data_IF_549009811326
#
_entry.id   IF_549009811326
#
_cell.length_a   1.000
_cell.length_b   1.000
_cell.length_c   1.000
_cell.angle_alpha   90.00
_cell.angle_beta   90.00
_cell.angle_gamma   90.00
#
_symmetry.space_group_name_H-M   'P 1'
#
loop_
_entity.id
_entity.type
_entity.pdbx_description
1 polymer ?
#
# COMPACT_ATOMS: atom_id res chain seq x y z
N UNK A 1 -4.42 4.96 24.86
CA UNK A 1 -4.45 4.01 23.62
C UNK A 1 -3.66 4.62 22.64
N UNK A 2 -2.47 5.12 22.18
CA UNK A 2 -2.88 5.58 20.40
C UNK A 2 -3.32 4.46 19.05
N UNK A 3 -4.38 5.60 18.41
CA UNK A 3 -4.91 4.35 17.28
C UNK A 3 -4.34 4.52 16.21
N UNK A 4 -3.68 3.53 15.58
CA UNK A 4 -3.06 3.15 14.12
C UNK A 4 -4.02 2.27 13.21
N UNK A 5 -3.50 2.39 12.32
CA UNK A 5 -3.47 1.49 11.22
C UNK A 5 -2.50 1.39 9.95
N UNK A 6 -2.13 0.14 9.51
CA UNK A 6 -1.25 -0.62 8.73
C UNK A 6 -1.92 -0.11 7.27
N UNK A 7 -1.28 0.78 6.25
CA UNK A 7 -2.41 0.92 5.14
C UNK A 7 -2.06 -0.43 4.24
N UNK A 8 -0.70 -0.88 4.03
CA UNK A 8 -0.18 -2.13 3.24
C UNK A 8 0.77 -3.08 4.12
N UNK A 9 0.23 -4.41 4.10
CA UNK A 9 1.00 -5.50 4.69
C UNK A 9 0.99 -6.51 4.07
N UNK A 10 1.70 -7.16 4.04
CA UNK A 10 1.78 -8.82 3.58
C UNK A 10 2.00 -10.35 4.34
N UNK A 11 1.10 -9.63 5.79
CA UNK A 11 1.20 -10.49 6.54
C UNK A 11 0.54 -12.59 6.55
N UNK A 12 -0.24 -12.33 5.18
CA UNK A 12 0.10 -13.68 4.36
C UNK A 12 0.93 -14.13 3.96
N UNK A 13 2.10 -13.81 4.36
CA UNK A 13 3.51 -13.85 3.27
C UNK A 13 3.98 -15.75 4.26
N UNK A 14 4.56 -16.68 3.50
CA UNK A 14 5.24 -17.67 4.47
C UNK A 14 5.93 -17.41 5.30
N UNK A 15 6.21 -16.34 5.21
CA UNK A 15 7.39 -15.89 6.54
C UNK A 15 6.59 -15.73 7.68
N UNK A 16 5.22 -16.08 7.60
CA UNK A 16 4.64 -15.35 9.14
C UNK A 16 3.77 -16.59 9.15
N UNK A 17 4.07 -17.63 8.08
CA UNK A 17 3.30 -19.36 8.88
C UNK A 17 3.07 -19.45 10.07
N UNK A 18 4.56 -19.74 11.01
CA UNK A 18 4.77 -20.06 12.30
C UNK A 18 4.61 -19.33 12.93
N UNK A 19 3.70 -18.07 12.93
CA UNK A 19 3.89 -17.40 14.12
C UNK A 19 2.72 -16.03 13.78
N UNK A 20 1.85 -16.38 12.83
CA UNK A 20 0.93 -15.26 12.12
C UNK A 20 0.20 -14.75 13.44
N UNK A 21 -0.64 -15.66 13.82
CA UNK A 21 -1.58 -15.51 15.12
C UNK A 21 -0.84 -14.36 16.12
N UNK A 22 0.40 -14.86 16.63
CA UNK A 22 1.18 -14.13 17.44
C UNK A 22 1.48 -12.24 16.72
N UNK A 23 2.07 -12.47 15.28
CA UNK A 23 2.34 -11.01 14.67
C UNK A 23 1.00 -10.27 14.77
N UNK A 24 -0.04 -10.90 14.54
CA UNK A 24 -1.54 -10.03 14.64
C UNK A 24 -1.73 -9.68 15.75
N UNK A 25 -1.64 -10.36 16.83
CA UNK A 25 -2.08 -10.50 18.42
C UNK A 25 -0.89 -9.10 18.99
N UNK A 26 0.39 -9.35 18.52
CA UNK A 26 1.25 -7.88 18.88
C UNK A 26 0.68 -6.66 17.89
N UNK A 27 0.04 -6.88 16.83
CA UNK A 27 -0.15 -5.32 16.09
C UNK A 27 -1.29 -4.89 16.57
N UNK A 28 -2.42 -5.73 17.40
CA UNK A 28 -3.55 -5.31 17.87
C UNK A 28 -2.92 -4.63 19.45
N UNK A 29 -2.13 -5.21 19.69
CA UNK A 29 -1.88 -4.81 20.96
C UNK A 29 -0.90 -3.12 21.72
N UNK A 30 -0.16 -3.50 20.36
CA UNK A 30 0.30 -1.98 19.52
C UNK A 30 -0.62 -0.51 19.32
N UNK A 31 -1.97 -1.16 19.36
CA UNK A 31 -2.65 -0.18 18.82
C UNK A 31 -3.16 -0.35 17.43
N UNK A 32 -3.02 -1.19 16.77
CA UNK A 32 -3.51 -0.90 15.11
C UNK A 32 -5.09 -1.60 15.43
N UNK A 33 -5.87 -0.80 14.82
CA UNK A 33 -7.16 -1.34 14.34
C UNK A 33 -7.77 -1.48 13.88
N UNK A 34 -7.07 -1.55 12.29
CA UNK A 34 -7.17 -1.99 10.99
C UNK A 34 -5.83 -2.31 10.13
N UNK A 35 -5.26 -3.46 9.26
CA UNK A 35 -4.06 -3.69 8.84
C UNK A 35 -5.08 -4.11 7.37
N UNK A 36 -4.43 -3.12 6.20
CA UNK A 36 -4.83 -3.91 5.03
C UNK A 36 -3.70 -5.09 4.33
N UNK A 37 -4.32 -6.07 4.27
CA UNK A 37 -3.74 -7.30 3.72
C UNK A 37 -3.31 -7.36 2.22
N UNK A 38 -2.77 -7.39 1.54
CA UNK A 38 -1.99 -6.65 0.12
C UNK A 38 -1.65 -7.80 -0.18
N UNK A 39 -2.40 -8.83 -1.12
CA UNK A 39 -2.59 -10.10 -2.33
C UNK A 39 -1.92 -9.86 -3.79
N UNK A 40 -0.77 -10.01 -3.95
CA UNK A 40 -0.50 -10.10 -5.43
C UNK A 40 -1.04 -11.34 -6.30
N UNK A 41 -1.26 -11.35 -7.72
CA UNK A 41 -1.82 -12.49 -8.38
C UNK A 41 -0.02 -12.77 -8.71
N UNK A 42 0.14 -14.40 -8.35
CA UNK A 42 1.43 -14.83 -8.71
C UNK A 42 0.98 -16.16 -9.48
N UNK A 43 2.15 -17.09 -9.25
CA UNK A 43 1.91 -18.54 -10.20
C UNK A 43 0.93 -19.73 -9.44
N UNK A 44 1.22 -19.07 -7.72
CA UNK A 44 0.71 -20.08 -6.64
C UNK A 44 -0.73 -19.82 -6.18
N UNK A 45 -1.03 -18.58 -6.76
CA UNK A 45 -2.44 -18.03 -6.50
C UNK A 45 -2.15 -17.01 -4.94
N UNK A 46 -1.28 -16.15 -4.82
CA UNK A 46 -0.63 -15.47 -3.39
C UNK A 46 -1.94 -14.48 -3.12
N UNK A 47 -2.65 -13.83 -4.37
CA UNK A 47 -3.70 -12.75 -4.16
C UNK A 47 -5.04 -14.10 -3.40
N UNK A 48 -5.53 -15.26 -3.40
CA UNK A 48 -6.27 -15.86 -3.04
C UNK A 48 -5.54 -16.20 -1.43
N UNK A 49 -4.17 -16.74 -1.25
CA UNK A 49 -3.79 -17.12 0.15
C UNK A 49 -4.05 -15.42 1.04
N UNK A 50 -3.70 -14.20 0.52
CA UNK A 50 -4.09 -13.25 0.78
C UNK A 50 -4.98 -12.71 2.00
N UNK A 51 -6.48 -13.20 0.39
CA UNK A 51 -8.07 -13.19 0.99
C UNK A 51 -8.25 -13.86 1.85
N UNK A 52 -7.75 -15.14 2.25
CA UNK A 52 -8.31 -16.45 3.16
C UNK A 52 -7.56 -16.12 4.44
N UNK A 53 -6.32 -15.44 4.71
CA UNK A 53 -5.94 -14.75 5.98
C UNK A 53 -6.18 -14.05 5.57
N UNK A 54 -7.04 -12.72 5.43
CA UNK A 54 -8.02 -11.50 5.31
C UNK A 54 -9.32 -11.79 5.71
N UNK A 55 -9.99 -12.88 5.43
CA UNK A 55 -11.05 -13.46 6.03
C UNK A 55 -10.77 -13.82 7.41
N UNK A 56 -10.37 -15.36 7.96
CA UNK A 56 -9.19 -15.39 9.09
C UNK A 56 -8.96 -14.84 10.18
N UNK A 57 -8.83 -13.01 10.30
CA UNK A 57 -8.79 -12.29 10.53
C UNK A 57 -9.41 -10.90 10.44
N UNK A 58 -10.24 -11.00 9.87
CA UNK A 58 -11.68 -10.13 9.75
C UNK A 58 -11.07 -8.95 9.51
N UNK A 59 -9.95 -8.77 8.57
CA UNK A 59 -9.30 -7.52 7.79
C UNK A 59 -9.46 -7.61 6.79
N UNK A 60 -9.70 -6.22 6.32
CA UNK A 60 -9.35 -5.61 4.60
C UNK A 60 -8.36 -6.24 3.46
N UNK A 61 -8.48 -6.68 2.60
CA UNK A 61 -8.04 -6.97 1.27
C UNK A 61 -7.42 -5.94 0.42
N UNK A 62 -6.54 -6.02 -0.17
CA UNK A 62 -6.61 -5.94 -1.75
C UNK A 62 -6.01 -6.94 -2.32
N UNK A 63 -6.61 -6.69 -3.82
CA UNK A 63 -5.50 -7.78 -4.76
C UNK A 63 -5.04 -6.81 -6.22
N UNK A 64 -4.50 -7.54 -6.70
CA UNK A 64 -3.86 -6.85 -7.71
C UNK A 64 -2.71 -7.71 -8.48
N UNK A 65 -2.46 -7.39 -9.82
CA UNK A 65 -1.54 -7.48 -10.92
C UNK A 65 -0.21 -7.36 -10.52
N UNK A 66 0.98 -6.69 -9.58
CA UNK A 66 2.22 -6.24 -9.26
C UNK A 66 3.02 -6.65 -10.58
N UNK A 67 3.77 -5.29 -10.51
CA UNK A 67 4.44 -5.65 -11.70
C UNK A 67 5.57 -6.48 -11.85
N UNK A 68 5.54 -6.95 -10.92
CA UNK A 68 6.99 -8.40 -11.15
C UNK A 68 6.34 -9.58 -11.70
N UNK A 69 5.58 -9.66 -11.37
CA UNK A 69 4.00 -10.59 -12.32
C UNK A 69 3.29 -9.92 -13.42
N UNK A 70 3.57 -8.98 -14.12
CA UNK A 70 2.97 -8.10 -15.30
C UNK A 70 2.74 -9.43 -16.65
N UNK A 71 3.64 -10.30 -16.67
CA UNK A 71 3.82 -11.37 -17.67
C UNK A 71 2.57 -12.51 -17.53
N UNK A 72 2.02 -12.29 -16.08
CA UNK A 72 0.43 -13.42 -16.15
C UNK A 72 -0.79 -12.70 -16.43
N UNK A 73 -0.43 -11.27 -17.06
CA UNK A 73 -1.49 -10.47 -16.86
C UNK A 73 -2.29 -10.98 -18.38
N UNK A 74 -3.56 -11.44 -18.01
CA UNK A 74 -4.59 -12.16 -18.73
C UNK A 74 -5.89 -11.61 -18.79
N UNK A 75 -6.92 -12.15 -19.77
CA UNK A 75 -8.50 -12.14 -19.37
C UNK A 75 -8.65 -12.60 -18.44
N UNK A 76 -8.71 -13.66 -17.50
CA UNK A 76 -8.86 -14.53 -16.61
C UNK A 76 -8.15 -14.38 -15.30
N UNK A 77 -7.31 -13.70 -15.67
CA UNK A 77 -7.07 -12.83 -14.28
C UNK A 77 -7.82 -11.27 -13.83
N UNK A 78 -7.50 -10.68 -14.75
CA UNK A 78 -8.84 -9.15 -14.83
C UNK A 78 -10.11 -9.96 -14.44
N UNK A 79 -10.27 -10.52 -14.95
CA UNK A 79 -12.19 -11.71 -14.33
C UNK A 79 -12.43 -11.64 -13.21
N UNK A 80 -11.06 -12.36 -12.89
CA UNK A 80 -11.07 -12.85 -11.36
C UNK A 80 -11.14 -11.71 -10.57
N UNK A 81 -10.15 -10.57 -10.74
CA UNK A 81 -9.88 -9.41 -9.85
C UNK A 81 -11.25 -8.35 -9.72
N UNK A 82 -11.63 -8.35 -10.99
CA UNK A 82 -13.66 -7.94 -11.27
C UNK A 82 -14.16 -8.50 -10.60
N UNK A 83 -14.17 -9.70 -10.72
CA UNK A 83 -15.25 -10.96 -9.87
C UNK A 83 -15.34 -10.43 -8.02
N UNK A 84 -13.90 -10.57 -7.63
CA UNK A 84 -13.60 -9.98 -6.18
C UNK A 84 -14.18 -8.55 -5.86
N UNK A 85 -13.77 -7.80 -6.86
CA UNK A 85 -14.37 -6.70 -6.33
C UNK A 85 -15.88 -6.14 -5.79
N UNK A 86 -16.37 -6.69 -7.10
CA UNK A 86 -17.92 -6.86 -7.03
C UNK A 86 -18.60 -7.63 -6.03
N UNK A 87 -17.98 -8.62 -5.50
CA UNK A 87 -18.24 -9.64 -4.38
C UNK A 87 -17.98 -8.83 -2.98
N UNK A 88 -17.45 -7.93 -2.78
CA UNK A 88 -16.96 -6.97 -1.80
C UNK A 88 -15.94 -7.50 -1.08
N UNK A 89 -15.37 -8.66 -1.88
CA UNK A 89 -13.85 -9.45 -1.26
C UNK A 89 -12.67 -8.61 -1.33
N UNK A 90 -12.67 -7.52 -1.57
CA UNK A 90 -11.40 -6.51 -1.90
C UNK A 90 -11.79 -5.33 -1.78
N UNK A 91 -10.93 -4.13 -0.81
CA UNK A 91 -11.49 -3.01 -0.89
C UNK A 91 -10.28 -1.65 -1.60
N UNK A 92 -9.61 -2.48 -2.40
CA UNK A 92 -8.72 -2.13 -3.23
C UNK A 92 -8.39 -2.59 -4.29
N UNK A 93 -7.97 -2.12 -5.36
CA UNK A 93 -7.12 -2.93 -6.77
C UNK A 93 -5.90 -2.76 -6.49
N UNK A 94 -4.73 -3.25 -6.05
CA UNK A 94 -3.38 -3.34 -5.61
C UNK A 94 -2.90 -4.61 -5.20
N UNK A 95 -1.50 -4.40 -5.24
CA UNK A 95 -0.91 -3.76 -5.65
C UNK A 95 -0.33 -3.48 -7.28
N UNK A 96 -0.27 -2.33 -7.68
CA UNK A 96 -0.16 -2.58 -9.11
C UNK A 96 0.87 -1.59 -9.39
N UNK A 97 1.28 -0.97 -10.62
CA UNK A 97 1.99 0.10 -10.64
C UNK A 97 3.03 -0.63 -11.55
N UNK A 98 4.15 0.33 -11.51
CA UNK A 98 5.36 0.30 -12.43
C UNK A 98 6.71 -0.12 -11.86
N UNK A 99 7.99 -0.78 -11.99
CA UNK A 99 9.26 -1.56 -11.06
C UNK A 99 10.39 -1.32 -12.56
N UNK A 100 10.96 -0.27 -12.17
CA UNK A 100 12.50 -0.26 -13.48
C UNK A 100 13.12 -0.42 -12.61
N UNK A 101 13.39 -1.27 -11.53
CA UNK A 101 14.63 -1.39 -10.73
C UNK A 101 15.08 -3.11 -10.68
N UNK A 102 13.79 -3.78 -10.51
CA UNK A 102 13.77 -5.07 -10.03
C UNK A 102 13.96 -5.92 -11.82
N UNK A 103 13.04 -4.90 -12.74
CA UNK A 103 12.52 -5.48 -14.10
C UNK A 103 12.09 -7.21 -14.23
N UNK A 104 11.10 -7.26 -13.30
CA UNK A 104 10.92 -9.18 -13.24
C UNK A 104 9.89 -9.14 -14.43
N UNK A 105 9.56 -8.70 -14.96
CA UNK A 105 8.35 -8.54 -16.07
C UNK A 105 9.12 -7.38 -17.15
N UNK A 106 8.57 -7.92 -18.26
CA UNK A 106 9.20 -6.75 -19.42
C UNK A 106 8.51 -5.46 -19.01
N UNK A 107 8.70 -4.55 -19.22
CA UNK A 107 8.63 -3.32 -19.19
C UNK A 107 7.26 -2.69 -20.03
N UNK A 108 7.17 -3.30 -20.89
CA UNK A 108 6.09 -3.26 -21.93
C UNK A 108 4.59 -4.05 -21.20
N UNK A 109 4.80 -5.30 -20.70
CA UNK A 109 3.84 -5.77 -19.90
C UNK A 109 3.21 -5.31 -18.45
N UNK A 110 4.23 -4.53 -17.96
CA UNK A 110 4.31 -3.78 -16.64
C UNK A 110 3.05 -2.65 -17.20
N UNK A 111 3.27 -2.04 -18.16
CA UNK A 111 3.08 -0.81 -18.61
C UNK A 111 1.28 -1.02 -19.14
N UNK A 112 1.26 -2.56 -19.64
CA UNK A 112 -0.15 -2.78 -20.34
C UNK A 112 -1.23 -3.48 -18.63
N UNK A 113 -0.61 -3.76 -17.85
CA UNK A 113 -0.79 -4.50 -17.21
C UNK A 113 -1.32 -3.37 -15.79
N UNK A 114 -0.67 -2.21 -16.01
CA UNK A 114 -1.28 -1.26 -14.83
C UNK A 114 -2.39 -0.08 -15.69
N UNK A 115 -2.26 -0.22 -16.99
CA UNK A 115 -3.49 0.89 -17.23
C UNK A 115 -5.01 -0.18 -17.54
N UNK A 116 -4.64 -1.40 -17.60
CA UNK A 116 -5.89 -2.29 -17.61
C UNK A 116 -6.20 -2.27 -16.02
N UNK A 117 -5.45 -2.10 -14.87
CA UNK A 117 -5.68 -2.37 -13.56
C UNK A 117 -6.70 -0.88 -13.10
N UNK A 118 -6.09 0.45 -13.48
CA UNK A 118 -6.61 1.43 -13.49
C UNK A 118 -8.21 1.31 -14.41
N UNK A 119 -8.10 1.04 -15.43
CA UNK A 119 -9.70 1.02 -16.05
C UNK A 119 -10.34 0.10 -15.23
N UNK A 120 -9.90 -1.26 -14.70
CA UNK A 120 -10.49 -1.79 -13.85
C UNK A 120 -11.24 -1.43 -12.63
N UNK A 121 -10.30 -0.86 -11.85
CA UNK A 121 -10.61 0.23 -10.51
C UNK A 121 -11.64 1.11 -11.04
N UNK A 122 -11.44 2.01 -11.62
CA UNK A 122 -12.89 2.55 -12.00
C UNK A 122 -13.93 2.20 -12.61
N UNK A 123 -13.68 1.33 -12.76
CA UNK A 123 -14.95 0.40 -13.62
C UNK A 123 -15.77 -0.38 -12.08
N UNK A 124 -15.39 -0.86 -11.34
CA UNK A 124 -15.49 -1.33 -10.05
C UNK A 124 -15.60 -0.29 -9.12
N UNK A 125 -15.81 0.75 -8.87
CA UNK A 125 -15.38 2.25 -8.06
C UNK A 125 -14.42 2.06 -6.40
N UNK A 126 -13.59 1.44 -7.09
CA UNK A 126 -12.31 0.92 -5.79
C UNK A 126 -11.04 1.73 -6.00
N UNK A 127 -10.33 2.18 -5.37
CA UNK A 127 -9.11 3.05 -5.35
C UNK A 127 -8.26 1.95 -5.64
N UNK A 128 -6.87 2.70 -5.76
CA UNK A 128 -5.83 1.79 -6.66
C UNK A 128 -4.66 1.79 -5.53
N UNK A 129 -4.07 0.59 -5.01
CA UNK A 129 -2.87 0.69 -4.46
C UNK A 129 -1.76 0.33 -5.23
N UNK A 130 -0.67 1.75 -5.41
CA UNK A 130 0.38 1.86 -6.49
C UNK A 130 1.38 1.70 -6.05
N UNK A 131 2.07 1.05 -6.56
CA UNK A 131 3.65 0.65 -6.85
C UNK A 131 4.56 1.44 -7.84
N UNK A 132 5.49 2.27 -6.99
CA UNK A 132 6.49 2.89 -8.36
C UNK A 132 7.93 2.91 -7.67
N UNK A 133 8.55 2.33 -8.28
CA UNK A 133 10.24 2.19 -8.36
C UNK A 133 11.14 2.40 -9.59
N UNK A 134 12.15 3.65 -9.28
CA UNK A 134 12.77 4.18 -10.32
C UNK A 134 11.56 4.31 -12.01
N UNK A 135 10.47 4.59 -11.58
CA UNK A 135 9.31 4.80 -12.67
C UNK A 135 8.39 5.81 -12.56
N UNK A 136 8.98 7.00 -11.44
CA UNK A 136 8.11 8.10 -11.24
C UNK A 136 7.47 9.11 -12.13
N UNK A 137 7.80 9.11 -13.30
CA UNK A 137 7.59 10.31 -14.44
C UNK A 137 6.34 9.61 -15.19
N UNK A 138 7.10 7.92 -15.56
CA UNK A 138 5.95 7.33 -16.37
C UNK A 138 5.10 6.41 -15.76
N UNK A 139 4.74 6.54 -14.41
CA UNK A 139 3.75 6.40 -13.05
C UNK A 139 3.01 7.16 -13.37
N UNK A 140 3.22 8.50 -12.94
CA UNK A 140 2.22 9.75 -13.37
C UNK A 140 2.04 9.70 -14.66
N UNK A 141 2.12 9.84 -16.08
CA UNK A 141 1.95 9.77 -17.32
C UNK A 141 0.75 8.95 -17.12
N UNK A 142 1.10 7.83 -16.74
CA UNK A 142 -0.24 6.67 -17.14
C UNK A 142 -1.45 6.61 -16.32
N UNK A 143 -1.54 7.41 -14.76
CA UNK A 143 -2.37 7.57 -14.26
C UNK A 143 -3.30 8.52 -14.69
N UNK A 144 -2.26 9.70 -14.84
CA UNK A 144 -3.17 10.94 -15.75
C UNK A 144 -3.74 10.59 -17.45
N UNK A 145 -3.14 9.61 -18.04
CA UNK A 145 -4.22 9.30 -19.24
C UNK A 145 -4.76 8.30 -19.29
N UNK A 146 -5.07 7.09 -18.18
CA UNK A 146 -6.22 6.46 -17.98
C UNK A 146 -6.83 6.68 -16.49
N UNK A 147 -6.94 8.09 -16.44
CA UNK A 147 -7.98 8.88 -15.48
C UNK A 147 -8.14 8.85 -14.29
N UNK A 148 -6.89 8.13 -13.66
CA UNK A 148 -7.05 7.66 -12.26
C UNK A 148 -7.15 8.03 -11.12
N UNK A 149 -7.74 9.73 -11.66
CA UNK A 149 -8.32 10.35 -10.38
C UNK A 149 -9.22 10.25 -10.23
N UNK A 150 -10.37 9.49 -10.75
CA UNK A 150 -11.78 8.85 -10.95
C UNK A 150 -12.00 7.62 -9.96
N UNK A 151 -10.59 6.50 -9.73
CA UNK A 151 -10.76 6.23 -8.44
C UNK A 151 -10.37 5.92 -7.76
N UNK A 152 -9.62 6.86 -7.61
CA UNK A 152 -8.26 7.95 -6.37
C UNK A 152 -7.74 6.77 -6.29
N UNK A 153 -6.54 6.64 -5.11
CA UNK A 153 -5.65 5.46 -4.45
C UNK A 153 -4.95 6.37 -3.81
N UNK A 154 -4.01 5.15 -3.27
CA UNK A 154 -2.38 5.78 -3.12
C UNK A 154 -1.49 5.15 -3.34
N UNK A 155 -0.33 6.27 -3.08
CA UNK A 155 1.13 5.62 -3.48
C UNK A 155 1.58 4.85 -2.71
N UNK A 156 1.89 3.67 -2.58
CA UNK A 156 2.30 3.05 -1.19
C UNK A 156 3.35 3.15 -1.52
N UNK A 157 4.24 2.57 0.00
CA UNK A 157 5.47 3.04 0.06
C UNK A 157 6.36 3.89 -0.37
N UNK A 158 6.17 5.01 -0.44
CA UNK A 158 6.46 6.02 -1.36
C UNK A 158 8.15 6.22 -0.94
N UNK A 159 8.51 6.18 -1.99
CA UNK A 159 9.96 6.49 -1.83
C UNK A 159 10.70 7.24 -3.74
N UNK A 160 9.56 7.51 -4.26
CA UNK A 160 10.10 9.10 -5.21
C UNK A 160 10.12 10.61 -4.60
N UNK A 161 10.66 11.00 -5.95
CA UNK A 161 11.01 12.40 -5.67
C UNK A 161 9.59 13.65 -5.54
N UNK A 162 9.89 14.58 -5.35
CA UNK A 162 9.18 15.74 -4.91
C UNK A 162 8.00 15.78 -5.81
N UNK A 163 8.17 15.67 -7.56
CA UNK A 163 7.15 15.78 -8.46
C UNK A 163 6.42 14.47 -8.56
N UNK A 164 6.90 13.52 -8.07
CA UNK A 164 6.07 12.40 -7.88
C UNK A 164 4.70 12.72 -6.96
N UNK A 165 5.33 12.97 -5.71
CA UNK A 165 4.46 13.68 -4.78
C UNK A 165 3.31 14.54 -4.98
N UNK A 166 4.18 15.30 -5.76
CA UNK A 166 3.12 16.91 -6.07
C UNK A 166 1.89 16.31 -7.13
N UNK A 167 2.44 15.31 -7.89
CA UNK A 167 1.34 15.35 -9.50
C UNK A 167 0.74 14.02 -9.14
N UNK A 168 1.06 13.13 -7.96
CA UNK A 168 0.26 12.61 -7.25
C UNK A 168 -1.28 13.29 -6.20
N UNK A 169 -0.59 14.06 -5.40
CA UNK A 169 -1.76 15.05 -4.94
C UNK A 169 -2.63 15.91 -5.53
N UNK A 170 -2.17 15.95 -7.32
CA UNK A 170 -2.85 17.02 -8.19
C UNK A 170 -4.20 15.73 -8.30
N UNK A 171 -3.80 15.11 -8.31
CA UNK A 171 -4.76 13.91 -9.14
C UNK A 171 -5.72 13.10 -7.72
N UNK A 172 -4.71 13.77 -6.48
CA UNK A 172 -5.65 13.50 -5.74
C UNK A 172 -5.62 12.25 -4.41
N UNK A 173 -4.35 11.64 -5.20
CA UNK A 173 -3.97 10.30 -4.27
C UNK A 173 -3.56 10.35 -3.07
N UNK A 174 -3.25 10.20 -2.39
CA UNK A 174 -3.05 9.75 -0.84
C UNK A 174 -1.02 9.49 -1.08
N UNK A 175 -0.14 9.57 0.13
CA UNK A 175 0.99 9.14 -0.17
C UNK A 175 1.34 8.21 1.24
N UNK A 176 1.25 7.29 0.87
CA UNK A 176 1.58 6.43 2.26
C UNK A 176 3.27 6.49 2.41
N UNK A 177 3.70 6.15 3.92
CA UNK A 177 5.03 5.98 4.39
C UNK A 177 4.98 5.24 5.06
N UNK A 178 6.35 4.31 4.50
CA UNK A 178 6.62 3.28 5.03
C UNK A 178 8.03 3.38 6.04
N UNK A 179 8.76 2.60 6.48
CA UNK A 179 9.80 2.45 7.48
C UNK A 179 11.04 2.92 6.65
N UNK A 180 11.13 3.17 5.58
CA UNK A 180 12.01 3.85 4.97
C UNK A 180 11.91 5.21 5.32
N UNK A 181 10.98 5.93 5.44
CA UNK A 181 10.79 7.40 6.27
C UNK A 181 12.20 7.58 6.94
N UNK A 182 12.40 6.46 8.21
CA UNK A 182 13.36 6.27 9.07
C UNK A 182 14.99 6.13 8.45
N UNK A 183 15.21 5.55 7.43
CA UNK A 183 16.35 4.86 7.31
C UNK A 183 17.57 6.49 7.08
N UNK A 184 18.23 5.85 7.00
CA UNK A 184 19.41 6.72 7.06
C UNK A 184 19.61 7.27 5.31
N UNK A 185 19.66 8.66 4.78
CA UNK A 185 19.56 8.72 3.55
C UNK A 185 18.18 8.82 2.66
N UNK A 186 17.11 9.57 3.65
CA UNK A 186 15.67 9.22 3.05
C UNK A 186 15.20 10.85 2.98
N UNK A 187 16.14 12.16 3.23
CA UNK A 187 16.02 13.05 3.20
C UNK A 187 14.86 13.61 2.49
N UNK A 188 14.69 13.30 1.19
CA UNK A 188 13.50 13.65 0.02
C UNK A 188 12.35 13.44 0.63
N UNK A 189 12.19 11.73 1.28
CA UNK A 189 11.07 10.92 1.63
C UNK A 189 10.68 11.89 2.42
N UNK A 190 11.81 12.29 3.89
CA UNK A 190 10.88 13.07 5.27
C UNK A 190 10.74 14.50 4.70
N UNK A 191 11.39 14.91 3.64
CA UNK A 191 10.57 16.32 3.33
C UNK A 191 9.34 15.99 3.00
N UNK A 192 9.16 14.87 2.03
CA UNK A 192 7.72 14.73 1.26
C UNK A 192 6.60 14.49 2.71
N UNK A 193 7.24 13.59 3.61
CA UNK A 193 6.74 13.33 5.07
C UNK A 193 5.76 14.95 5.32
N UNK A 194 7.02 15.75 6.04
CA UNK A 194 6.59 17.29 6.43
C UNK A 194 5.53 18.08 5.67
N UNK A 195 5.67 17.63 4.61
CA UNK A 195 4.78 18.83 3.16
C UNK A 195 3.74 18.05 3.21
N UNK A 196 3.14 17.00 3.32
CA UNK A 196 1.89 16.29 2.38
C UNK A 196 0.71 17.01 3.28
N UNK A 197 -0.39 17.04 2.73
CA UNK A 197 -1.74 17.67 3.30
C UNK A 197 -2.09 16.49 4.20
N UNK A 198 -2.50 17.24 5.59
CA UNK A 198 -3.30 15.95 6.39
C UNK A 198 -4.13 14.76 5.58
N UNK A 199 -4.93 15.70 4.85
CA UNK A 199 -5.92 14.84 4.61
C UNK A 199 -5.29 13.27 3.56
N UNK A 200 -4.22 13.86 3.39
CA UNK A 200 -3.23 13.11 2.28
C UNK A 200 -2.36 11.37 2.49
N UNK A 201 -1.93 11.85 3.43
CA UNK A 201 -1.11 11.28 4.26
C UNK A 201 -1.89 9.79 4.97
N UNK A 202 -0.66 8.76 5.05
CA UNK A 202 -0.96 7.58 5.26
C UNK A 202 0.43 6.47 6.01
N UNK A 203 -0.05 5.83 6.55
CA UNK A 203 1.27 5.45 6.85
C UNK A 203 1.34 3.63 7.10
N UNK A 204 2.78 3.14 6.50
CA UNK A 204 2.06 1.41 6.80
C UNK A 204 3.10 0.83 7.11
N UNK A 205 3.65 -0.23 6.82
CA UNK A 205 4.96 -0.92 7.03
C UNK A 205 5.66 -1.80 5.96
N UNK A 206 4.90 -1.96 5.04
CA UNK A 206 5.21 -3.00 4.11
C UNK A 206 5.55 -4.32 4.45
N UNK A 207 5.04 -5.13 5.55
CA UNK A 207 5.98 -6.29 6.43
C UNK A 207 6.02 -6.69 5.02
N UNK A 208 6.35 -8.07 5.22
CA UNK A 208 7.91 -8.23 6.32
C UNK A 208 9.37 -7.59 5.49
N UNK A 209 8.79 -6.24 4.85
CA UNK A 209 10.01 -5.93 4.15
C UNK A 209 10.41 -4.81 4.80
N UNK A 210 11.55 -3.68 4.70
CA UNK A 210 11.81 -2.67 5.10
C UNK A 210 11.41 -2.05 6.93
N UNK A 211 11.50 -2.98 7.36
CA UNK A 211 11.77 -2.82 9.19
C UNK A 211 12.56 -1.33 9.24
N UNK A 212 11.97 -0.41 9.89
CA UNK A 212 12.27 0.56 10.93
C UNK A 212 13.38 0.69 11.65
N UNK A 213 14.44 1.61 12.21
CA UNK A 213 14.47 1.50 13.58
C UNK A 213 13.87 1.73 14.82
N UNK A 214 14.18 0.65 15.61
CA UNK A 214 15.75 -0.08 15.88
C UNK A 214 15.48 -1.09 15.47
N UNK A 215 14.50 -1.92 14.73
CA UNK A 215 14.28 -2.99 14.19
C UNK A 215 14.99 -3.70 12.83
N UNK A 216 15.81 -2.79 12.23
CA UNK A 216 16.79 -3.37 11.22
C UNK A 216 17.36 -4.22 11.34
N UNK A 217 17.41 -4.68 10.15
CA UNK A 217 18.01 -6.57 9.71
C UNK A 217 17.11 -7.97 10.16
N UNK A 218 15.73 -7.42 11.18
CA UNK A 218 15.29 -8.20 11.26
C UNK A 218 14.16 -8.30 10.53
N UNK A 219 12.96 -9.37 10.32
CA UNK A 219 11.34 -9.66 9.62
C UNK A 219 11.11 -8.58 10.32
N UNK A 220 10.51 -7.65 9.33
CA UNK A 220 8.95 -6.41 9.72
C UNK A 220 7.58 -7.24 10.38
N UNK A 221 7.01 -6.30 10.79
CA UNK A 221 5.73 -7.20 11.25
C UNK A 221 5.04 -5.56 11.32
N UNK A 222 3.25 -5.94 11.18
CA UNK A 222 2.83 -4.44 11.67
C UNK A 222 2.51 -3.58 12.63
N UNK A 223 2.78 -4.03 13.71
CA UNK A 223 3.09 -4.10 14.83
C UNK A 223 4.46 -2.72 15.07
N UNK A 224 5.50 -2.92 14.10
CA UNK A 224 6.09 -1.49 13.40
C UNK A 224 6.28 -0.60 13.15
N UNK A 225 4.83 -0.35 12.64
CA UNK A 225 3.87 0.78 12.00
C UNK A 225 4.06 1.58 13.27
N UNK A 226 4.13 1.77 14.64
CA UNK A 226 4.62 2.51 15.84
C UNK A 226 5.36 3.44 15.21
N UNK A 227 6.76 2.82 14.86
CA UNK A 227 8.29 3.58 14.46
C UNK A 227 8.12 4.77 13.28
N UNK A 228 7.04 4.06 12.63
CA UNK A 228 6.79 4.92 11.23
C UNK A 228 6.08 6.28 11.36
N UNK A 229 4.83 5.70 12.18
CA UNK A 229 4.21 6.84 13.32
C UNK A 229 5.03 7.79 13.90
N UNK A 230 6.13 7.25 14.36
CA UNK A 230 6.62 8.23 15.72
C UNK A 230 7.31 9.33 14.57
N UNK A 231 8.19 8.11 13.53
CA UNK A 231 8.76 9.36 12.83
C UNK A 231 8.35 10.19 12.56
N UNK A 232 7.48 10.13 11.46
CA UNK A 232 6.44 11.28 10.78
C UNK A 232 5.62 12.05 11.92
N UNK A 233 5.58 11.81 12.82
CA UNK A 233 4.93 12.63 14.14
C UNK A 233 6.16 13.64 14.10
N UNK A 234 7.26 12.91 14.50
CA UNK A 234 8.47 14.49 14.70
C UNK A 234 8.82 15.04 13.78
N UNK A 235 8.80 14.88 12.06
CA UNK A 235 8.61 15.35 10.83
C UNK A 235 8.12 16.94 10.93
N UNK A 236 6.38 16.32 11.61
CA UNK A 236 5.31 17.19 11.57
C UNK A 236 5.48 18.24 12.94
N UNK A 237 6.26 17.75 13.75
CA UNK A 237 6.08 19.03 14.47
C UNK A 237 4.82 18.29 15.45
N UNK A 238 4.02 16.89 15.71
CA UNK A 238 3.16 16.69 16.34
C UNK A 238 3.25 15.30 17.19
N UNK A 239 2.00 15.06 17.45
CA UNK A 239 2.24 13.49 18.23
C UNK A 239 1.57 12.38 17.27
N UNK A 240 2.68 10.90 17.99
CA UNK A 240 2.20 9.88 17.50
C UNK A 240 0.76 9.72 17.55
N UNK A 241 -0.38 10.20 18.99
CA UNK A 241 -1.77 9.95 18.72
C UNK A 241 -2.32 10.56 17.62
N UNK A 242 -1.87 12.03 17.76
CA UNK A 242 -2.76 13.24 16.49
C UNK A 242 -2.00 12.27 15.16
N UNK A 243 -1.06 12.00 14.72
CA UNK A 243 -0.91 11.39 13.49
C UNK A 243 -1.68 10.04 13.43
N UNK A 244 -1.47 9.13 14.44
CA UNK A 244 -2.51 7.89 14.25
C UNK A 244 -4.17 8.10 13.69
N UNK A 245 -4.43 9.10 14.87
CA UNK A 245 -5.74 9.13 14.71
C UNK A 245 -6.17 10.30 13.12
N UNK A 246 -4.91 10.46 12.26
CA UNK A 246 -5.61 11.30 10.81
C UNK A 246 -5.10 10.16 10.16
N UNK A 247 -4.11 9.27 10.46
CA UNK A 247 -4.01 8.13 9.23
C UNK A 247 -5.12 7.27 9.49
N UNK A 248 -6.15 6.92 10.74
CA UNK A 248 -7.20 6.48 10.84
C UNK A 248 -8.04 7.35 9.69
N UNK A 249 -8.09 8.28 9.67
CA UNK A 249 -9.44 8.61 9.16
C UNK A 249 -9.14 8.76 7.69
N UNK A 250 -8.06 9.10 7.49
CA UNK A 250 -7.65 8.97 5.67
C UNK A 250 -7.68 7.64 5.22
N UNK A 251 -7.22 6.84 6.06
CA UNK A 251 -7.84 5.50 5.49
C UNK A 251 -9.38 4.82 5.47
N UNK A 252 -9.98 5.39 6.76
CA UNK A 252 -11.66 5.13 6.81
C UNK A 252 -11.93 5.94 5.47
N UNK A 253 -11.91 6.77 5.25
CA UNK A 253 -11.95 7.53 3.87
C UNK A 253 -11.65 7.01 2.22
N UNK A 254 -10.71 6.64 2.55
CA UNK A 254 -10.22 6.06 0.74
C UNK A 254 -10.61 4.67 1.25
N UNK A 255 -10.77 3.95 1.77
CA UNK A 255 -11.09 2.36 1.53
C UNK A 255 -12.52 1.97 2.20
N UNK A 256 -13.08 3.11 2.31
CA UNK A 256 -14.45 3.01 2.48
C UNK A 256 -14.84 2.42 3.95
N UNK A 257 -14.27 2.09 5.09
CA UNK A 257 -14.03 1.31 6.25
C UNK A 257 -14.35 1.93 7.22
N UNK A 258 -15.28 1.73 8.69
CA UNK A 258 -15.60 2.09 9.32
C UNK A 258 -14.34 1.55 10.41
N UNK A 259 -14.30 2.14 11.12
CA UNK A 259 -12.89 2.03 12.10
C UNK A 259 -13.55 2.44 13.61
#
# INVERSE_FOLDING_TARGET
>A
MVRLVDSHCHVDMRQFDADRDAVVARAREAGLVEMLVVGGVDEEGGHRRALRVAESYRLPAAAGLHPHEARLGSEAVYDELRSLAREGRIVAVGEVGLDFHYDHSPRRAQREAFRRQIRLAREVGLPLVVHTREADAETVEILEGEGAAEAGGVIHCFTGGLELARRALELGFLISFSGVVAFPRSEVIQQVASEVPDERLLIETDAPYLAPPPHRGKRNEPAFVVEVARKVAELRGTTPEALGSLACRNYSRLFKRAL
#
